data_IF_488959813533
#
_entry.id   IF_488959813533
#
_cell.length_a   1.000
_cell.length_b   1.000
_cell.length_c   1.000
_cell.angle_alpha   90.00
_cell.angle_beta   90.00
_cell.angle_gamma   90.00
#
_symmetry.space_group_name_H-M   'P 1'
#
loop_
_entity.id
_entity.type
_entity.pdbx_description
1 polymer ?
#
# COMPACT_ATOMS: atom_id res chain seq x y z
N UNK A 1 13.19 13.08 1.90
CA UNK A 1 12.73 11.35 2.60
C UNK A 1 12.42 10.52 1.68
N UNK A 2 12.41 9.61 2.17
CA UNK A 2 12.07 8.07 0.90
C UNK A 2 10.93 7.33 1.61
N UNK A 3 10.01 6.45 1.05
CA UNK A 3 9.21 5.11 1.76
C UNK A 3 9.81 4.45 0.87
N UNK A 4 10.03 3.10 1.18
CA UNK A 4 10.83 1.85 0.66
C UNK A 4 8.88 1.08 1.28
N UNK A 5 8.27 0.61 0.58
CA UNK A 5 7.37 -0.80 0.68
C UNK A 5 7.80 -1.89 -0.27
N UNK A 6 7.00 -3.10 0.76
CA UNK A 6 7.59 -4.63 0.30
C UNK A 6 6.59 -5.07 0.91
N UNK A 7 6.47 -6.04 -0.18
CA UNK A 7 5.67 -7.70 0.70
C UNK A 7 6.70 -8.39 1.45
N UNK A 8 5.82 -8.99 2.64
CA UNK A 8 6.93 -10.69 3.00
C UNK A 8 6.24 -11.38 2.93
N UNK A 9 6.64 -12.66 2.88
CA UNK A 9 6.14 -13.78 2.26
C UNK A 9 6.82 -14.84 3.72
N UNK A 10 5.57 -14.70 4.77
CA UNK A 10 6.64 -16.01 5.81
C UNK A 10 6.34 -17.15 5.36
N UNK A 11 7.23 -18.02 5.64
CA UNK A 11 7.44 -19.54 5.51
C UNK A 11 6.83 -20.13 4.18
N UNK A 12 5.40 -19.68 4.13
CA UNK A 12 4.32 -20.78 3.36
C UNK A 12 3.98 -19.37 2.56
N UNK A 13 3.82 -19.51 1.08
CA UNK A 13 3.32 -18.79 -0.27
C UNK A 13 2.28 -18.64 0.14
N UNK A 14 0.97 -18.48 0.85
CA UNK A 14 -0.12 -18.53 1.39
C UNK A 14 -0.19 -17.12 2.39
N UNK A 15 0.42 -16.52 2.92
CA UNK A 15 0.46 -15.53 4.13
C UNK A 15 1.62 -14.69 3.89
N UNK A 16 1.34 -13.36 3.15
CA UNK A 16 2.26 -12.24 2.81
C UNK A 16 1.00 -11.09 2.87
N UNK A 17 2.43 -10.32 4.06
CA UNK A 17 2.15 -9.16 4.61
C UNK A 17 2.92 -8.02 3.95
N UNK A 18 2.18 -6.70 3.61
CA UNK A 18 2.85 -5.37 3.47
C UNK A 18 3.57 -4.81 4.24
N UNK A 19 4.97 -4.51 4.35
CA UNK A 19 5.73 -3.55 5.03
C UNK A 19 6.15 -2.43 4.47
N UNK A 20 6.17 -1.09 5.27
CA UNK A 20 6.86 -0.11 5.21
C UNK A 20 7.56 0.57 5.69
N UNK A 21 9.01 0.97 5.40
CA UNK A 21 9.64 1.86 6.32
C UNK A 21 10.11 3.40 5.60
N UNK A 22 10.02 4.28 6.56
CA UNK A 22 10.83 5.45 5.79
C UNK A 22 12.14 5.79 6.35
N UNK A 23 12.54 6.13 4.78
CA UNK A 23 13.95 6.67 4.45
C UNK A 23 14.44 8.37 5.13
N UNK A 24 15.35 8.64 5.59
CA UNK A 24 16.16 10.12 4.94
C UNK A 24 17.30 9.82 4.08
N UNK A 25 17.15 10.61 2.53
CA UNK A 25 18.54 11.10 2.21
C UNK A 25 18.82 12.38 2.16
N UNK A 26 20.06 12.21 3.01
CA UNK A 26 21.01 13.16 3.32
C UNK A 26 21.35 13.70 2.14
N UNK A 27 22.04 15.09 2.44
CA UNK A 27 22.94 15.70 0.84
C UNK A 27 24.01 14.96 0.53
N UNK A 28 24.44 14.18 1.27
CA UNK A 28 25.56 12.92 0.47
C UNK A 28 24.82 11.57 0.04
N UNK A 29 23.80 11.68 -0.30
CA UNK A 29 22.87 10.57 -0.48
C UNK A 29 22.81 9.19 0.42
N UNK A 30 23.74 9.71 1.24
CA UNK A 30 23.48 8.31 2.52
C UNK A 30 21.75 8.00 2.71
N UNK A 31 21.36 6.82 2.44
CA UNK A 31 19.91 6.80 3.25
C UNK A 31 20.25 6.30 4.66
N UNK A 32 18.96 6.75 5.12
CA UNK A 32 18.90 6.10 6.78
C UNK A 32 17.82 5.64 7.08
N UNK A 33 17.67 4.78 8.25
CA UNK A 33 16.78 4.19 8.43
C UNK A 33 15.61 5.20 9.20
N UNK A 34 14.44 5.74 9.33
CA UNK A 34 13.58 6.63 10.08
C UNK A 34 12.90 5.62 11.09
N UNK A 35 12.79 5.56 12.29
CA UNK A 35 11.66 4.51 13.03
C UNK A 35 11.91 3.41 12.67
N UNK A 36 11.11 2.60 13.21
CA UNK A 36 10.91 0.62 12.91
C UNK A 36 9.88 0.52 11.47
N UNK A 37 10.21 -0.58 10.66
CA UNK A 37 9.23 -0.74 9.62
C UNK A 37 7.98 -1.27 10.58
N UNK A 38 6.82 -1.00 9.68
CA UNK A 38 5.80 -1.51 10.04
C UNK A 38 4.69 -2.45 9.29
N UNK A 39 3.94 -2.68 9.40
CA UNK A 39 2.45 -4.21 8.52
C UNK A 39 1.97 -2.57 8.45
N UNK A 40 1.36 -2.29 6.83
CA UNK A 40 0.41 -1.82 6.16
C UNK A 40 -0.97 -2.40 6.35
N UNK A 41 -1.30 -3.61 5.91
CA UNK A 41 -2.69 -4.40 5.81
C UNK A 41 -3.37 -4.50 7.22
N UNK A 42 -4.21 -4.64 7.46
CA UNK A 42 -5.05 -5.14 8.54
C UNK A 42 -5.25 -6.71 8.30
N UNK A 43 -5.87 -6.91 7.08
CA UNK A 43 -6.01 -8.18 7.18
C UNK A 43 -5.39 -9.00 6.40
N UNK A 44 -4.95 -9.94 7.50
CA UNK A 44 -3.22 -10.39 7.41
C UNK A 44 -3.85 -12.35 7.71
N UNK A 45 -5.02 -12.59 6.28
CA UNK A 45 -5.36 -13.85 6.76
C UNK A 45 -5.25 -15.05 5.71
N UNK A 46 -4.43 -14.20 4.58
CA UNK A 46 -4.16 -14.64 3.26
C UNK A 46 -2.60 -13.78 2.51
N UNK A 47 -3.00 -13.80 1.43
CA UNK A 47 -1.63 -13.34 0.77
C UNK A 47 -2.14 -11.84 0.50
N UNK A 48 -1.32 -10.94 1.16
CA UNK A 48 -1.25 -9.36 0.42
C UNK A 48 0.05 -9.11 -0.52
N UNK A 49 0.33 -9.01 -1.20
CA UNK A 49 1.43 -8.30 -2.38
C UNK A 49 1.35 -7.06 -2.99
N UNK A 50 2.00 -7.23 -3.76
CA UNK A 50 2.03 -6.42 -5.17
C UNK A 50 2.38 -4.49 -4.98
N UNK A 51 2.81 -4.51 -3.95
CA UNK A 51 2.46 -3.04 -3.08
C UNK A 51 2.98 -2.15 -4.02
N UNK A 52 2.43 -1.06 -4.11
CA UNK A 52 3.53 0.32 -4.22
C UNK A 52 2.44 1.88 -3.46
N UNK A 53 3.38 2.41 -3.71
CA UNK A 53 3.78 3.66 -2.48
C UNK A 53 4.13 5.04 -3.61
N UNK A 54 3.29 6.17 -3.40
CA UNK A 54 3.60 7.54 -3.49
C UNK A 54 3.31 8.53 -2.65
N UNK A 55 4.37 9.44 -2.70
CA UNK A 55 4.09 10.89 -1.42
C UNK A 55 4.09 12.05 -2.09
N UNK A 56 3.23 12.87 -1.20
CA UNK A 56 3.12 14.21 -1.81
C UNK A 56 3.37 15.17 -0.48
N UNK A 57 4.19 15.99 -0.35
CA UNK A 57 3.78 16.95 1.33
C UNK A 57 4.20 15.82 1.80
N UNK A 58 3.65 16.21 3.04
CA UNK A 58 3.48 14.87 4.47
C UNK A 58 2.54 13.74 4.03
N UNK A 59 1.93 13.57 2.66
CA UNK A 59 0.82 12.54 2.57
C UNK A 59 1.84 11.68 2.39
N UNK A 60 1.53 10.32 2.42
CA UNK A 60 2.41 9.08 1.84
C UNK A 60 0.94 7.83 1.44
N UNK A 61 0.59 7.99 0.32
CA UNK A 61 -0.22 6.56 0.32
C UNK A 61 0.46 5.36 0.08
N UNK A 62 -0.28 4.23 0.29
CA UNK A 62 -0.23 3.00 -0.04
C UNK A 62 -1.41 2.37 -0.76
N UNK A 63 -0.52 1.26 -1.47
CA UNK A 63 -2.18 0.75 -2.26
C UNK A 63 -1.52 -0.95 -2.67
N UNK A 64 -2.35 -1.99 -2.17
CA UNK A 64 -1.69 -3.52 -2.69
C UNK A 64 -2.61 -4.06 -2.86
N UNK A 65 -2.40 -5.35 -3.19
CA UNK A 65 -3.42 -6.25 -3.42
C UNK A 65 -3.84 -7.36 -2.38
N UNK A 66 -4.93 -7.60 -2.36
CA UNK A 66 -5.07 -8.92 -0.95
C UNK A 66 -5.68 -9.70 -1.60
N UNK A 67 -5.44 -11.17 -1.16
CA UNK A 67 -6.60 -11.94 -1.68
C UNK A 67 -7.61 -12.69 -0.62
N UNK A 68 -8.33 -12.66 -1.02
CA UNK A 68 -10.05 -12.97 -0.45
C UNK A 68 -10.07 -12.15 0.28
N UNK A 69 -10.37 -10.79 0.38
CA UNK A 69 -10.24 -9.84 1.51
C UNK A 69 -11.84 -9.58 0.92
N UNK A 70 -12.28 -9.34 -0.58
CA UNK A 70 -13.15 -9.09 -0.11
C UNK A 70 -14.39 -9.67 -1.30
N UNK A 71 -13.59 -11.29 -0.97
CA UNK A 71 -14.71 -12.22 -0.90
C UNK A 71 -14.47 -12.99 -1.97
N UNK A 72 -13.62 -12.78 -3.19
CA UNK A 72 -13.04 -13.31 -4.70
C UNK A 72 -11.78 -13.12 -4.91
N UNK A 73 -10.83 -13.55 -5.02
CA UNK A 73 -9.55 -13.61 -5.78
C UNK A 73 -8.89 -12.90 -4.86
N UNK A 74 -8.40 -11.71 -5.97
CA UNK A 74 -7.69 -10.24 -5.47
C UNK A 74 -8.54 -9.05 -5.63
N UNK A 75 -8.58 -8.48 -4.47
CA UNK A 75 -8.80 -6.67 -4.52
C UNK A 75 -7.77 -5.88 -4.05
N UNK A 76 -8.11 -4.74 -4.14
CA UNK A 76 -7.13 -3.72 -4.61
C UNK A 76 -7.76 -2.91 -2.99
N UNK A 77 -6.86 -2.47 -1.94
CA UNK A 77 -6.49 -1.99 -1.15
C UNK A 77 -6.06 -0.83 -1.29
N UNK A 78 -6.22 0.07 -0.20
CA UNK A 78 -5.26 1.18 -0.16
C UNK A 78 -5.44 1.81 1.33
N UNK A 79 -4.38 2.68 2.04
CA UNK A 79 -4.30 3.59 2.99
C UNK A 79 -3.19 4.38 3.13
N UNK A 80 -4.16 5.67 3.41
CA UNK A 80 -3.03 6.78 3.53
C UNK A 80 -2.38 6.87 4.71
N UNK A 81 -1.52 8.14 4.79
CA UNK A 81 -0.70 8.41 5.86
C UNK A 81 -0.43 9.19 5.97
N UNK A 82 -0.19 10.28 6.95
CA UNK A 82 1.08 11.30 7.11
C UNK A 82 2.47 11.25 8.31
N UNK A 83 3.15 11.63 7.63
CA UNK A 83 4.65 12.14 8.55
C UNK A 83 4.14 13.25 10.06
N UNK A 84 4.20 12.71 10.58
CA UNK A 84 4.56 13.32 12.38
C UNK A 84 5.52 14.50 12.40
N UNK A 85 4.57 15.38 12.77
CA UNK A 85 5.54 16.96 12.92
C UNK A 85 6.22 17.15 14.27
N UNK A 86 5.68 16.13 14.92
CA UNK A 86 6.78 15.74 16.22
C UNK A 86 7.55 15.37 16.14
N UNK A 87 8.55 14.56 15.32
CA UNK A 87 9.85 14.28 15.25
C UNK A 87 10.19 13.53 13.95
N UNK A 88 11.09 13.40 13.43
CA UNK A 88 11.62 12.48 12.75
C UNK A 88 11.23 11.16 12.79
N UNK A 89 9.95 10.50 11.94
CA UNK A 89 10.11 9.17 11.66
C UNK A 89 8.96 8.15 11.99
N UNK A 90 7.40 9.24 12.24
CA UNK A 90 6.47 8.16 12.45
C UNK A 90 5.28 8.58 11.15
N UNK A 91 5.18 7.30 10.51
CA UNK A 91 3.90 7.28 9.62
C UNK A 91 2.58 7.37 10.66
N UNK A 92 1.72 8.21 10.66
CA UNK A 92 0.27 7.97 11.23
C UNK A 92 -0.40 7.85 9.96
N UNK A 93 -1.48 6.91 10.48
CA UNK A 93 -2.51 6.74 9.68
C UNK A 93 -3.41 7.90 9.68
N UNK A 94 -4.11 8.11 8.67
CA UNK A 94 -4.83 9.10 7.98
C UNK A 94 -6.59 8.06 7.84
N UNK A 95 -7.47 8.11 8.62
CA UNK A 95 -8.38 7.13 8.36
C UNK A 95 -8.44 5.59 8.43
N UNK A 96 -9.12 5.17 7.82
CA UNK A 96 -8.94 3.01 7.80
C UNK A 96 -8.49 3.30 6.47
N UNK A 97 -8.08 1.73 6.58
CA UNK A 97 -7.93 1.17 5.16
C UNK A 97 -9.02 0.83 4.12
N UNK A 98 -9.42 1.53 3.14
CA UNK A 98 -10.29 1.13 1.89
C UNK A 98 -10.14 -0.01 0.69
N UNK A 99 -11.38 -0.41 0.76
CA UNK A 99 -11.23 -0.92 -0.65
C UNK A 99 -11.13 -0.19 -1.75
N UNK A 100 -10.60 -0.48 -2.88
CA UNK A 100 -10.94 0.89 -4.34
C UNK A 100 -11.76 0.21 -5.57
N UNK A 101 -11.40 -1.40 -5.91
CA UNK A 101 -12.53 -1.76 -6.57
C UNK A 101 -13.83 -1.88 -6.44
N UNK A 102 -14.41 -1.77 -7.18
CA UNK A 102 -16.49 -2.01 -7.07
C UNK A 102 -16.23 -2.97 -7.55
N UNK A 103 -15.79 -3.46 -8.87
CA UNK A 103 -15.85 -4.60 -9.64
C UNK A 103 -15.23 -6.28 -8.94
N UNK A 104 -15.88 -7.18 -8.11
CA UNK A 104 -15.10 -7.77 -6.88
C UNK A 104 -14.70 -9.15 -8.00
N UNK A 105 -15.49 -9.30 -8.42
CA UNK A 105 -15.65 -10.87 -9.06
C UNK A 105 -14.22 -11.34 -10.12
N UNK A 106 -13.12 -12.08 -9.86
CA UNK A 106 -12.17 -12.58 -10.15
C UNK A 106 -10.88 -11.88 -9.65
N UNK A 107 -9.93 -11.41 -10.69
CA UNK A 107 -8.71 -10.96 -10.19
C UNK A 107 -8.62 -9.43 -10.54
N UNK A 108 -7.85 -8.72 -9.61
CA UNK A 108 -8.06 -7.43 -9.31
C UNK A 108 -6.46 -7.08 -8.92
N UNK A 109 -5.68 -6.93 -9.64
CA UNK A 109 -4.05 -6.87 -9.44
C UNK A 109 -3.12 -6.13 -9.56
N UNK A 110 -1.99 -5.80 -9.18
CA UNK A 110 -0.95 -5.15 -10.19
C UNK A 110 -1.04 -3.54 -9.72
N UNK A 111 -1.88 -2.86 -8.53
CA UNK A 111 -1.94 -1.57 -8.91
C UNK A 111 -0.74 -0.81 -8.66
N UNK A 112 -1.13 0.62 -9.25
CA UNK A 112 0.11 1.65 -8.98
C UNK A 112 -0.58 2.92 -8.41
N UNK A 113 0.05 3.99 -7.14
CA UNK A 113 -0.44 4.68 -7.01
C UNK A 113 0.28 5.98 -7.05
N UNK A 114 -0.43 7.18 -7.49
CA UNK A 114 -0.16 8.37 -7.30
C UNK A 114 -0.42 9.32 -6.62
N UNK A 115 0.24 9.83 -5.74
CA UNK A 115 -0.72 11.57 -4.83
C UNK A 115 -0.97 12.61 -5.88
N UNK A 116 -1.78 13.09 -5.99
CA UNK A 116 -2.02 14.18 -6.82
C UNK A 116 -2.18 15.84 -5.67
N UNK A 117 -2.51 15.45 -4.31
CA UNK A 117 -2.14 16.26 -3.56
C UNK A 117 -2.15 15.47 -2.27
N UNK A 118 -2.05 16.46 -1.10
CA UNK A 118 -1.85 15.46 0.64
C UNK A 118 -3.27 15.17 0.83
N UNK A 119 -4.46 15.28 0.09
CA UNK A 119 -5.80 14.83 0.23
C UNK A 119 -6.29 13.61 -1.00
N UNK A 120 -5.97 13.90 -2.15
CA UNK A 120 -5.72 13.05 -3.23
C UNK A 120 -4.79 11.90 -3.76
N UNK A 121 -5.18 10.66 -3.85
CA UNK A 121 -4.55 10.23 -4.81
C UNK A 121 -5.70 9.04 -5.81
N UNK A 122 -4.63 9.01 -7.21
CA UNK A 122 -5.02 8.31 -8.25
C UNK A 122 -4.56 6.56 -7.98
N UNK A 123 -5.12 5.71 -8.10
CA UNK A 123 -4.67 4.00 -8.56
C UNK A 123 -5.29 3.81 -9.71
N UNK A 124 -4.47 2.79 -10.09
CA UNK A 124 -4.47 2.22 -11.63
C UNK A 124 -4.40 0.74 -11.11
N UNK A 125 -4.90 -0.11 -12.02
CA UNK A 125 -4.77 -1.95 -11.39
C UNK A 125 -5.34 -2.63 -12.94
N UNK A 126 -4.92 -3.79 -12.65
CA UNK A 126 -5.63 -4.49 -14.20
C UNK A 126 -7.18 -5.01 -13.11
N UNK A 127 -7.90 -5.26 -13.99
CA UNK A 127 -9.45 -6.18 -14.02
C UNK A 127 -9.56 -7.29 -14.96
N UNK A 128 -9.60 -8.70 -14.28
CA UNK A 128 -9.72 -9.48 -15.37
C UNK A 128 -11.48 -9.74 -15.28
N UNK A 129 -11.81 -10.45 -16.04
CA UNK A 129 -13.39 -10.45 -16.48
C UNK A 129 -14.42 -9.67 -16.65
N UNK A 130 -13.99 -8.20 -15.95
CA UNK A 130 -14.83 -7.25 -15.61
C UNK A 130 -15.80 -6.88 -17.12
N UNK A 131 -14.72 -6.86 -18.26
CA UNK A 131 -15.65 -6.53 -19.75
C UNK A 131 -16.59 -7.81 -20.13
N UNK A 132 -16.59 -9.03 -19.64
CA UNK A 132 -17.63 -10.13 -20.07
C UNK A 132 -18.90 -10.09 -19.36
N UNK A 133 -19.47 -8.75 -19.89
CA UNK A 133 -20.54 -8.77 -19.86
C UNK A 133 -21.49 -9.19 -21.34
N UNK A 134 -21.56 -11.26 -20.94
CA UNK A 134 -22.51 -11.61 -22.07
C UNK A 134 -24.09 -11.51 -21.96
#
# INVERSE_FOLDING_TARGET
>A
MALVTWSHLEGDIVNGDVYTQLLNISVDRTPTLIGSSFRVNTFSSKEQGYADTAGFGNSVGVTWSSLDQDGSSYGIFAQNYRTSASGPGALIKVGTEVQVNTFTSGLQGSPSVVMLSENRMMIVWHSFDQDFSS
#
